data_IF_436058677533
#
_entry.id   IF_436058677533
#
_cell.length_a   1.000
_cell.length_b   1.000
_cell.length_c   1.000
_cell.angle_alpha   90.00
_cell.angle_beta   90.00
_cell.angle_gamma   90.00
#
_symmetry.space_group_name_H-M   'P 1'
#
loop_
_entity.id
_entity.type
_entity.pdbx_description
1 polymer ?
#
# COMPACT_ATOMS: atom_id res chain seq x y z
N UNK A 1 -16.43 17.62 -11.05
CA UNK A 1 -16.16 16.42 -9.88
C UNK A 1 -15.42 16.32 -8.98
N UNK A 2 -15.77 15.68 -8.01
CA UNK A 2 -15.18 15.89 -6.37
C UNK A 2 -13.96 15.92 -6.67
N UNK A 3 -13.19 14.57 -6.71
CA UNK A 3 -11.68 14.09 -7.11
C UNK A 3 -11.12 15.37 -7.73
N UNK A 4 -11.53 16.07 -9.00
CA UNK A 4 -11.03 17.52 -9.84
C UNK A 4 -10.31 18.16 -8.62
N UNK A 5 -11.57 18.18 -7.36
CA UNK A 5 -11.57 19.53 -6.63
C UNK A 5 -10.46 19.24 -5.29
N UNK A 6 -10.55 18.21 -5.17
CA UNK A 6 -9.60 17.95 -3.87
C UNK A 6 -7.72 17.90 -4.59
N UNK A 7 -7.99 16.98 -5.60
CA UNK A 7 -6.52 17.26 -6.58
C UNK A 7 -6.37 18.44 -7.27
N UNK A 8 -6.99 19.81 -7.22
CA UNK A 8 -6.64 21.34 -6.86
C UNK A 8 -6.16 21.63 -5.84
N UNK A 9 -7.03 21.28 -5.01
CA UNK A 9 -7.09 21.58 -3.51
C UNK A 9 -5.47 20.88 -3.08
N UNK A 10 -4.93 20.55 -3.52
CA UNK A 10 -3.72 19.67 -3.06
C UNK A 10 -4.25 18.53 -1.94
N UNK A 11 -5.69 18.24 -1.98
CA UNK A 11 -5.69 17.01 -1.24
C UNK A 11 -5.76 15.47 -1.46
N UNK A 12 -5.41 15.76 -2.79
CA UNK A 12 -4.73 14.29 -3.42
C UNK A 12 -3.91 14.89 -4.35
N UNK A 13 -2.98 13.41 -4.76
CA UNK A 13 -1.89 13.55 -5.39
C UNK A 13 -1.61 12.16 -6.01
N UNK A 14 -1.56 12.38 -7.09
CA UNK A 14 -0.88 11.13 -8.08
C UNK A 14 0.53 11.23 -8.28
N UNK A 15 0.90 9.95 -7.90
CA UNK A 15 2.74 10.16 -7.86
C UNK A 15 3.21 8.35 -8.50
N UNK A 16 3.73 8.16 -9.65
CA UNK A 16 3.88 7.04 -10.41
C UNK A 16 4.93 6.54 -9.66
N UNK A 17 4.93 4.87 -9.31
CA UNK A 17 5.70 4.20 -8.29
C UNK A 17 7.33 4.07 -9.48
N UNK A 18 7.29 4.46 -10.92
CA UNK A 18 8.55 3.62 -11.88
C UNK A 18 8.52 2.63 -11.87
N UNK A 19 7.45 1.49 -11.89
CA UNK A 19 7.37 0.14 -11.88
C UNK A 19 6.47 0.27 -12.89
N UNK A 20 6.68 -0.29 -14.27
CA UNK A 20 5.29 -1.20 -15.26
C UNK A 20 5.06 -2.67 -15.32
N UNK A 21 4.85 -2.82 -13.88
CA UNK A 21 3.75 -4.41 -13.21
C UNK A 21 2.85 -4.31 -12.22
N UNK A 22 2.37 -4.94 -12.50
CA UNK A 22 0.84 -5.22 -11.64
C UNK A 22 1.16 -5.84 -10.08
N UNK A 23 2.76 -5.64 -10.16
CA UNK A 23 3.11 -5.73 -8.56
C UNK A 23 4.07 -5.25 -8.36
N UNK A 24 4.34 -4.37 -7.23
CA UNK A 24 5.11 -3.31 -6.30
C UNK A 24 6.21 -3.76 -6.02
N UNK A 25 7.40 -3.63 -6.03
CA UNK A 25 8.59 -4.18 -5.32
C UNK A 25 9.13 -2.43 -4.58
N UNK A 26 8.92 -2.88 -2.97
CA UNK A 26 8.85 -1.58 -2.58
C UNK A 26 10.56 -0.68 -2.39
N UNK A 27 11.52 -1.92 -2.50
CA UNK A 27 12.85 -1.59 -3.14
C UNK A 27 12.87 -0.96 -4.15
N UNK A 28 12.08 -1.27 -5.28
CA UNK A 28 12.19 -0.28 -6.64
C UNK A 28 11.76 0.43 -6.88
N UNK A 29 10.97 1.21 -5.78
CA UNK A 29 10.49 2.45 -6.50
C UNK A 29 10.87 3.77 -7.07
N UNK A 30 10.45 4.19 -8.27
CA UNK A 30 11.15 5.46 -8.64
C UNK A 30 11.22 6.43 -7.30
N UNK A 31 12.62 7.40 -8.32
CA UNK A 31 12.66 8.75 -7.31
C UNK A 31 11.66 9.42 -6.67
N UNK A 32 10.83 10.09 -7.84
CA UNK A 32 9.64 10.68 -7.31
C UNK A 32 8.69 9.88 -6.38
N UNK A 33 8.16 9.01 -6.17
CA UNK A 33 7.46 8.34 -5.48
C UNK A 33 8.28 8.42 -4.09
N UNK A 34 9.48 7.63 -3.80
CA UNK A 34 10.60 7.20 -2.80
C UNK A 34 10.54 9.00 -2.06
N UNK A 35 11.32 10.27 -3.11
CA UNK A 35 11.50 11.37 -2.41
C UNK A 35 10.19 11.76 -1.96
N UNK A 36 9.02 11.77 -2.37
CA UNK A 36 7.47 12.13 -1.68
C UNK A 36 7.17 11.47 -0.74
N UNK A 37 7.17 9.71 -0.28
CA UNK A 37 7.91 9.07 0.76
C UNK A 37 8.30 9.76 1.90
N UNK A 38 9.52 9.96 1.82
CA UNK A 38 10.62 10.24 2.57
C UNK A 38 10.38 11.36 3.32
N UNK A 39 9.80 12.64 2.35
CA UNK A 39 9.60 13.90 3.21
C UNK A 39 8.05 14.17 3.86
N UNK A 40 6.74 13.12 2.97
CA UNK A 40 5.86 13.22 3.93
C UNK A 40 6.41 12.20 5.25
N UNK A 41 6.73 10.96 5.57
CA UNK A 41 6.89 10.47 6.56
C UNK A 41 8.19 11.23 7.57
N UNK A 42 8.98 12.14 6.99
CA UNK A 42 9.75 13.37 7.89
C UNK A 42 9.17 14.34 8.83
N UNK A 43 7.73 14.26 8.04
CA UNK A 43 6.65 15.31 8.36
C UNK A 43 5.68 14.99 9.33
N UNK A 44 5.95 13.53 9.54
CA UNK A 44 4.62 13.10 10.78
C UNK A 44 4.79 13.58 11.58
N UNK A 45 4.20 14.22 12.72
CA UNK A 45 4.14 14.49 14.38
C UNK A 45 3.95 13.11 14.85
N UNK A 46 4.80 13.34 16.16
CA UNK A 46 4.93 12.07 16.61
C UNK A 46 3.59 10.93 16.79
N UNK A 47 2.40 11.32 16.95
CA UNK A 47 1.32 11.38 17.15
C UNK A 47 0.55 11.24 15.56
N UNK A 48 1.47 11.57 14.78
CA UNK A 48 0.53 11.17 13.26
C UNK A 48 0.16 9.92 13.01
N UNK A 49 -0.87 9.54 12.43
CA UNK A 49 -1.68 8.87 11.96
C UNK A 49 -1.66 8.47 10.46
N UNK A 50 -0.84 7.71 10.17
CA UNK A 50 -0.57 6.97 8.83
C UNK A 50 -0.77 5.96 8.27
N UNK A 51 -1.69 5.71 7.19
CA UNK A 51 -2.38 4.88 7.02
C UNK A 51 -1.93 4.23 5.70
N UNK A 52 -1.46 3.66 5.40
CA UNK A 52 -0.72 2.96 4.24
C UNK A 52 -1.61 2.10 3.63
N UNK A 53 -2.21 2.02 2.35
CA UNK A 53 -3.38 0.70 1.43
C UNK A 53 -2.52 0.51 0.48
N UNK A 54 -2.38 -1.34 0.85
CA UNK A 54 -2.63 -1.83 -0.62
C UNK A 54 -3.41 -2.88 -1.18
N UNK A 55 -4.06 -1.90 -2.40
CA UNK A 55 -4.96 -2.07 -3.24
C UNK A 55 -4.47 -3.07 -4.38
N UNK A 56 -5.32 -4.11 -4.14
CA UNK A 56 -5.33 -5.04 -5.50
C UNK A 56 -4.47 -6.38 -5.07
N UNK A 57 -4.57 -7.32 -5.71
CA UNK A 57 -3.92 -8.72 -5.79
C UNK A 57 -2.98 -8.97 -6.12
N UNK A 58 -2.37 -8.17 -6.85
CA UNK A 58 -0.82 -8.32 -7.39
C UNK A 58 -0.22 -7.30 -6.20
N UNK A 59 -0.50 -5.64 -5.54
CA UNK A 59 0.26 -5.19 -4.89
C UNK A 59 -0.02 -5.60 -3.24
N UNK A 60 -1.15 -6.00 -2.69
CA UNK A 60 -1.75 -6.47 -1.98
C UNK A 60 -1.51 -7.72 -0.84
N UNK A 61 -1.68 -8.87 -2.07
CA UNK A 61 -1.65 -10.09 -2.29
C UNK A 61 -0.23 -10.76 -2.46
N UNK A 62 0.45 -10.61 -3.41
CA UNK A 62 1.58 -11.17 -4.63
C UNK A 62 2.69 -10.65 -3.73
N UNK A 63 2.58 -9.34 -4.02
CA UNK A 63 4.11 -8.78 -3.37
C UNK A 63 3.81 -7.78 -2.25
N UNK A 64 3.02 -7.37 -1.67
CA UNK A 64 3.16 -6.76 -0.22
C UNK A 64 2.45 -7.50 0.97
N UNK A 65 2.67 -8.33 0.93
CA UNK A 65 1.64 -9.42 1.56
C UNK A 65 1.74 -9.35 3.75
N UNK A 66 3.62 -8.66 3.67
CA UNK A 66 3.68 -8.51 4.47
C UNK A 66 4.64 -7.29 4.67
N UNK A 67 3.91 -6.17 4.34
CA UNK A 67 4.84 -4.92 4.40
C UNK A 67 5.66 -4.53 5.27
N UNK A 68 4.84 -4.87 6.64
CA UNK A 68 5.15 -4.28 7.76
C UNK A 68 7.10 -3.74 8.23
N UNK A 69 8.16 -4.24 7.79
CA UNK A 69 9.58 -4.55 8.00
C UNK A 69 9.47 -2.92 7.08
N UNK A 70 9.19 -2.84 6.22
CA UNK A 70 9.52 -1.73 5.38
C UNK A 70 8.82 -0.22 5.76
N UNK A 71 8.14 -0.29 6.75
CA UNK A 71 7.61 0.94 7.43
C UNK A 71 8.31 1.47 8.56
N UNK A 72 8.03 2.13 9.44
CA UNK A 72 8.04 2.85 10.42
C UNK A 72 7.19 2.25 11.44
N UNK A 73 7.50 2.37 13.00
CA UNK A 73 6.65 1.84 14.09
C UNK A 73 5.76 2.74 13.98
N UNK A 74 4.22 2.10 13.90
CA UNK A 74 3.33 3.08 14.39
C UNK A 74 2.14 3.13 12.68
N UNK A 75 3.10 3.15 11.78
CA UNK A 75 2.07 3.15 10.82
C UNK A 75 1.33 1.74 10.55
N UNK A 76 -0.27 2.43 10.35
CA UNK A 76 -0.97 1.50 10.21
C UNK A 76 -0.76 1.20 8.72
N UNK A 77 -1.23 -0.38 8.47
CA UNK A 77 -0.87 -0.84 6.93
C UNK A 77 -2.48 -1.68 6.89
N UNK A 78 -2.81 -1.53 5.63
CA UNK A 78 -4.25 -2.29 4.69
C UNK A 78 -3.77 -2.87 3.73
N UNK A 79 -3.68 -4.06 3.90
CA UNK A 79 -3.95 -4.80 2.83
C UNK A 79 -5.57 -5.53 2.05
N UNK A 80 -6.04 -4.86 0.95
CA UNK A 80 -7.06 -5.21 0.12
C UNK A 80 -7.11 -5.25 -0.79
N UNK A 81 -7.66 -6.80 -1.19
CA UNK A 81 -7.88 -7.49 -2.04
C UNK A 81 -8.88 -8.13 -2.00
N UNK A 82 -9.45 -8.81 -3.69
CA UNK A 82 -9.88 -9.61 -4.04
C UNK A 82 -9.30 -10.89 -4.21
N UNK A 83 -9.94 -11.74 -4.35
CA UNK A 83 -8.77 -12.92 -4.72
C UNK A 83 -9.57 -13.62 -6.16
N UNK A 84 -8.81 -13.84 -6.99
CA UNK A 84 -9.01 -13.55 -8.09
C UNK A 84 -8.62 -15.03 -8.83
N UNK A 85 -7.21 -15.73 -8.88
CA UNK A 85 -6.87 -16.85 -8.46
C UNK A 85 -6.99 -18.02 -7.47
N UNK A 86 -7.24 -19.43 -8.18
CA UNK A 86 -7.36 -20.68 -7.05
C UNK A 86 -5.48 -20.73 -6.26
N UNK A 87 -4.14 -20.23 -7.50
CA UNK A 87 -3.14 -20.38 -6.78
C UNK A 87 -3.49 -19.86 -4.91
N UNK A 88 -3.55 -18.33 -5.06
CA UNK A 88 -4.05 -17.31 -4.41
C UNK A 88 -5.00 -18.00 -2.84
N UNK A 89 -6.30 -18.68 -3.64
CA UNK A 89 -7.46 -18.62 -3.00
C UNK A 89 -6.69 -19.48 -1.96
N UNK A 90 -5.59 -20.80 -2.73
CA UNK A 90 -5.16 -21.87 -1.90
C UNK A 90 -4.06 -21.56 -0.75
N UNK A 91 -3.17 -20.81 -0.91
CA UNK A 91 -1.92 -20.16 -0.36
C UNK A 91 -2.63 -19.23 1.16
N UNK A 92 -4.24 -18.76 0.80
CA UNK A 92 -4.79 -17.68 2.20
C UNK A 92 -6.09 -18.81 2.75
N UNK A 93 -6.09 -20.06 2.46
CA UNK A 93 -6.87 -20.79 2.81
C UNK A 93 -8.55 -20.20 2.72
N UNK A 94 -8.31 -19.62 1.59
CA UNK A 94 -9.96 -18.76 1.00
C UNK A 94 -10.45 -19.53 -0.07
N UNK A 95 -11.47 -18.91 -0.66
CA UNK A 95 -12.74 -18.95 -1.99
C UNK A 95 -11.99 -18.13 -3.35
N UNK A 96 -11.96 -18.84 -4.29
CA UNK A 96 -11.85 -17.04 -5.61
C UNK A 96 -13.28 -16.23 -5.41
N UNK A 97 -12.80 -15.15 -5.09
CA UNK A 97 -14.06 -14.04 -5.16
C UNK A 97 -13.95 -13.47 -3.70
N UNK A 98 -13.79 -14.42 -2.64
CA UNK A 98 -13.34 -13.85 -1.43
C UNK A 98 -12.63 -12.31 -1.54
N UNK A 99 -12.92 -11.63 -0.59
CA UNK A 99 -12.62 -10.16 -0.15
C UNK A 99 -11.68 -10.29 1.27
N UNK A 100 -10.24 -9.96 0.89
CA UNK A 100 -9.28 -9.90 2.19
C UNK A 100 -8.90 -8.82 2.60
N UNK A 101 -9.18 -8.36 3.84
CA UNK A 101 -9.07 -7.15 4.27
C UNK A 101 -7.74 -7.71 5.72
N UNK A 102 -6.48 -6.99 5.52
CA UNK A 102 -5.49 -7.59 6.41
C UNK A 102 -5.03 -5.87 7.06
N UNK A 103 -5.13 -6.41 8.29
CA UNK A 103 -4.27 -4.99 9.24
C UNK A 103 -3.53 -5.37 9.62
N UNK A 104 -2.04 -4.58 9.39
CA UNK A 104 -0.77 -4.52 10.25
C UNK A 104 -0.25 -3.43 10.69
N UNK A 105 0.85 -3.06 11.55
CA UNK A 105 1.59 -2.29 12.12
C UNK A 105 2.91 -2.05 11.29
N UNK A 106 3.32 -1.33 11.02
CA UNK A 106 5.20 -0.97 10.92
C UNK A 106 5.75 -1.35 11.67
N UNK A 107 7.11 -1.72 11.82
CA UNK A 107 8.04 -2.25 11.89
C UNK A 107 7.76 -3.36 13.15
N UNK A 108 6.54 -4.17 12.73
CA UNK A 108 6.48 -5.53 13.61
C UNK A 108 6.75 -6.64 12.53
N UNK A 109 8.21 -7.26 13.12
CA UNK A 109 8.84 -7.92 12.57
C UNK A 109 7.63 -9.68 12.70
#
# INVERSE_FOLDING_TARGET
PILKAQIDAGAVRAVPSGQFSTLLDLNRCGPELNGWVTDQFGKVPASGEWLVVFDGMGRGLESNWNPAPYFKDGVCLLNLAMVKSEINAKRLDAEVYDCVVKLSVGGSK
#
